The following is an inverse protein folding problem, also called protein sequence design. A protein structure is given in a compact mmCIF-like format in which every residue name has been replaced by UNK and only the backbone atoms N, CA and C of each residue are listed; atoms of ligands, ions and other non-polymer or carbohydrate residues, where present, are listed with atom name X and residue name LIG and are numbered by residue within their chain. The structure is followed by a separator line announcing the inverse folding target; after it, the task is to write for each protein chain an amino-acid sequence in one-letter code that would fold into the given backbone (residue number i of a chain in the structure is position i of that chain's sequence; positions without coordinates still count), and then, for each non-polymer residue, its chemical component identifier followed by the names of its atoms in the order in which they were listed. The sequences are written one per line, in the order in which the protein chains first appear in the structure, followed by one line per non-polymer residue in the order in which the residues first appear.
data_IF_568213682200
#
_entry.id   IF_568213682200
#
_cell.length_a   1.000
_cell.length_b   1.000
_cell.length_c   1.000
_cell.angle_alpha   90.00
_cell.angle_beta   90.00
_cell.angle_gamma   90.00
#
_symmetry.space_group_name_H-M   'P 1'
#
loop_
_entity.id
_entity.type
_entity.pdbx_description
1 polymer ?
#
# COMPACT_ATOMS: atom_id res chain seq x y z
N UNK A 1 -21.72 -10.75 -34.47
CA UNK A 1 -22.98 -10.21 -34.94
C UNK A 1 -23.86 -10.79 -33.74
N UNK A 2 -23.97 -10.10 -32.58
CA UNK A 2 -23.61 -9.41 -31.58
C UNK A 2 -22.67 -9.48 -30.27
N UNK A 3 -21.74 -8.74 -29.89
CA UNK A 3 -21.86 -9.08 -28.10
C UNK A 3 -22.72 -7.90 -27.43
N UNK A 4 -23.11 -8.64 -26.05
CA UNK A 4 -23.56 -8.06 -25.17
C UNK A 4 -22.67 -7.62 -24.30
N UNK A 5 -22.24 -6.44 -24.15
CA UNK A 5 -21.59 -5.08 -23.27
C UNK A 5 -22.35 -5.77 -22.48
N UNK A 6 -22.24 -6.14 -21.64
CA UNK A 6 -22.87 -6.41 -19.78
C UNK A 6 -22.12 -4.38 -19.40
N UNK A 7 -22.89 -3.80 -19.18
CA UNK A 7 -22.51 -2.79 -18.76
C UNK A 7 -22.18 -2.98 -17.20
N UNK A 8 -20.85 -2.99 -16.36
CA UNK A 8 -20.49 -3.71 -14.94
C UNK A 8 -21.41 -2.64 -13.91
N UNK A 9 -22.53 -2.01 -14.32
CA UNK A 9 -22.65 -0.62 -13.37
C UNK A 9 -23.37 -1.03 -12.24
N UNK A 10 -23.25 -2.71 -11.58
CA UNK A 10 -23.60 -3.49 -10.19
C UNK A 10 -22.18 -3.89 -10.05
N UNK A 11 -20.81 -3.42 -9.99
CA UNK A 11 -20.72 -3.39 -8.60
C UNK A 11 -21.85 -3.10 -7.31
N UNK A 12 -22.33 -4.34 -6.58
CA UNK A 12 -23.19 -4.92 -5.50
C UNK A 12 -22.21 -3.80 -4.26
N UNK A 13 -21.71 -3.00 -4.65
CA UNK A 13 -21.06 -2.31 -2.78
C UNK A 13 -22.13 -2.24 -2.18
N UNK A 14 -23.51 -2.65 -1.79
CA UNK A 14 -24.47 -2.34 -0.49
C UNK A 14 -24.58 -3.34 -0.21
N UNK A 15 -23.54 -4.60 -0.70
CA UNK A 15 -23.42 -5.97 0.59
C UNK A 15 -21.64 -5.67 2.02
N UNK A 16 -22.02 -4.34 2.18
CA UNK A 16 -20.83 -4.13 2.78
C UNK A 16 -21.10 -3.08 3.79
N UNK A 17 -20.84 -3.07 4.95
CA UNK A 17 -21.36 -1.96 6.47
C UNK A 17 -20.26 -1.38 6.08
N UNK A 18 -20.02 -0.48 5.80
CA UNK A 18 -18.96 0.75 6.10
C UNK A 18 -18.86 1.50 7.27
N UNK A 19 -19.92 1.28 7.93
CA UNK A 19 -20.27 1.88 9.36
C UNK A 19 -18.78 1.32 10.55
N UNK A 20 -17.68 0.19 10.17
CA UNK A 20 -16.81 0.27 11.79
C UNK A 20 -15.45 0.64 11.55
N UNK A 21 -15.71 2.04 12.35
CA UNK A 21 -14.86 2.82 13.28
C UNK A 21 -13.66 3.70 12.47
N UNK A 22 -14.39 4.68 12.48
CA UNK A 22 -13.35 6.17 12.23
C UNK A 22 -12.35 6.75 13.04
N UNK A 23 -12.10 6.42 14.12
CA UNK A 23 -11.32 6.96 15.32
C UNK A 23 -10.01 6.78 15.20
N UNK A 24 -9.18 7.69 14.97
CA UNK A 24 -7.57 7.56 15.63
C UNK A 24 -7.40 8.38 16.02
N UNK A 25 -7.15 8.68 17.19
CA UNK A 25 -6.77 9.93 17.57
C UNK A 25 -4.91 10.72 18.01
N UNK A 26 -4.47 10.58 16.86
CA UNK A 26 -2.95 10.92 16.81
C UNK A 26 -2.37 11.40 15.62
N UNK A 27 -3.55 12.08 14.82
CA UNK A 27 -2.96 13.21 14.21
C UNK A 27 -2.58 14.40 14.20
N UNK A 28 -2.15 14.72 15.36
CA UNK A 28 -1.69 15.73 15.79
C UNK A 28 -0.05 15.73 16.18
N UNK A 29 0.85 15.62 15.66
CA UNK A 29 2.32 16.20 16.02
C UNK A 29 3.21 15.28 14.94
N UNK A 30 3.55 16.73 13.58
CA UNK A 30 4.68 17.02 13.28
C UNK A 30 4.61 18.26 12.40
N UNK A 31 5.29 19.42 13.21
CA UNK A 31 5.41 20.86 12.71
C UNK A 31 6.90 20.65 13.09
N UNK A 32 7.83 21.83 12.15
CA UNK A 32 8.77 22.23 12.22
C UNK A 32 10.50 21.70 11.69
N UNK A 33 10.86 21.74 11.13
CA UNK A 33 11.54 23.57 10.37
C UNK A 33 12.69 23.46 9.86
N UNK A 34 12.79 24.22 8.71
CA UNK A 34 13.83 25.16 8.59
C UNK A 34 15.19 24.25 7.73
N UNK A 35 16.35 25.13 7.22
CA UNK A 35 15.92 26.58 6.83
C UNK A 35 16.47 26.45 5.27
N UNK A 36 16.70 27.90 4.66
CA UNK A 36 17.29 28.08 2.94
C UNK A 36 18.54 28.42 2.87
N UNK A 37 19.59 28.31 1.96
CA UNK A 37 20.51 29.02 1.70
C UNK A 37 20.65 29.00 0.32
N UNK A 38 20.81 30.25 -0.42
CA UNK A 38 21.29 30.73 -1.73
C UNK A 38 22.47 30.62 -1.43
N UNK A 39 23.25 30.45 -3.40
CA UNK A 39 24.47 31.71 -3.47
C UNK A 39 24.75 32.63 -4.78
N UNK A 40 24.77 33.97 -4.13
CA UNK A 40 25.81 34.60 -4.86
C UNK A 40 26.01 34.74 -6.48
N UNK A 41 25.81 35.39 -7.23
CA UNK A 41 26.09 36.33 -8.64
C UNK A 41 27.65 36.33 -8.56
N UNK A 42 28.18 36.13 -9.83
CA UNK A 42 29.34 36.91 -10.21
C UNK A 42 28.96 37.44 -11.92
N UNK A 43 29.78 38.82 -11.94
CA UNK A 43 29.59 39.56 -13.41
C UNK A 43 31.08 39.29 -13.93
N UNK A 44 31.56 39.48 -15.17
CA UNK A 44 31.47 40.44 -16.41
C UNK A 44 32.52 39.81 -17.69
N UNK A 45 31.83 39.89 -18.68
CA UNK A 45 32.83 39.98 -19.52
C UNK A 45 32.17 39.94 -21.11
N UNK A 46 32.63 41.10 -21.87
CA UNK A 46 31.99 41.63 -23.17
C UNK A 46 32.57 41.50 -24.42
N UNK A 47 32.10 40.65 -25.63
CA UNK A 47 32.07 41.78 -26.60
C UNK A 47 31.64 40.78 -27.61
N UNK A 48 31.52 41.47 -29.29
CA UNK A 48 30.77 42.14 -29.90
C UNK A 48 29.40 41.12 -30.92
N UNK A 49 28.67 41.96 -31.30
CA UNK A 49 27.29 41.33 -32.50
C UNK A 49 27.59 41.57 -34.07
N UNK A 50 26.56 40.10 -34.56
CA UNK A 50 25.85 40.11 -35.92
C UNK A 50 24.73 39.98 -35.95
N UNK A 51 24.12 40.14 -37.04
CA UNK A 51 22.83 40.92 -37.51
C UNK A 51 21.90 40.54 -37.37
N UNK A 52 20.60 41.45 -37.48
CA UNK A 52 19.47 41.20 -37.19
C UNK A 52 18.76 40.31 -38.34
N UNK A 53 18.02 39.20 -37.54
CA UNK A 53 17.36 38.58 -38.37
C UNK A 53 15.86 38.35 -37.01
N UNK A 54 14.88 38.79 -37.85
CA UNK A 54 13.59 38.28 -37.54
C UNK A 54 13.08 37.90 -35.83
N UNK A 55 11.96 38.88 -35.36
CA UNK A 55 11.48 38.81 -34.38
C UNK A 55 10.14 37.54 -34.51
N UNK A 56 10.65 35.94 -34.50
CA UNK A 56 9.25 35.34 -33.84
C UNK A 56 9.70 35.44 -32.21
N UNK A 57 8.26 35.75 -32.04
CA UNK A 57 7.65 35.93 -30.61
C UNK A 57 7.94 34.68 -29.49
N UNK A 58 9.01 34.00 -29.43
CA UNK A 58 9.15 33.22 -28.13
C UNK A 58 8.46 33.65 -27.01
N UNK A 59 7.42 33.29 -26.52
CA UNK A 59 7.03 33.19 -25.46
C UNK A 59 8.09 32.33 -24.59
N UNK A 60 8.76 33.59 -23.61
CA UNK A 60 9.90 33.15 -22.61
C UNK A 60 9.44 32.10 -22.51
N UNK A 61 10.19 30.65 -22.05
CA UNK A 61 10.07 29.58 -21.34
C UNK A 61 10.01 29.46 -19.90
N UNK A 62 8.20 29.43 -19.47
CA UNK A 62 8.48 30.12 -18.14
C UNK A 62 8.95 28.46 -17.56
N UNK A 63 9.88 28.82 -16.60
CA UNK A 63 10.48 28.24 -16.03
C UNK A 63 9.94 27.25 -15.09
N UNK A 64 10.35 25.58 -15.80
CA UNK A 64 9.69 24.95 -15.07
C UNK A 64 9.69 24.95 -13.33
N UNK A 65 8.90 24.94 -12.66
CA UNK A 65 8.42 24.55 -11.26
C UNK A 65 8.27 23.10 -11.03
N UNK A 66 9.31 22.26 -10.39
CA UNK A 66 8.55 21.44 -10.02
C UNK A 66 7.53 20.77 -8.92
N UNK A 67 6.61 22.05 -9.09
CA UNK A 67 5.77 21.91 -8.15
C UNK A 67 4.34 21.35 -8.72
N UNK A 68 4.79 21.73 -10.16
CA UNK A 68 3.42 21.34 -11.28
C UNK A 68 3.32 20.34 -12.05
N UNK A 69 2.12 19.56 -11.58
CA UNK A 69 2.33 18.18 -12.63
C UNK A 69 2.02 18.29 -14.10
N UNK A 70 3.19 17.34 -14.59
CA UNK A 70 3.37 16.94 -15.73
C UNK A 70 2.50 16.18 -16.59
N UNK A 71 1.76 16.86 -16.92
CA UNK A 71 0.60 15.75 -17.78
C UNK A 71 0.93 14.52 -19.21
N UNK A 72 2.08 14.45 -19.94
CA UNK A 72 2.46 13.72 -20.29
C UNK A 72 3.00 12.52 -19.36
N UNK A 73 3.60 12.70 -18.47
CA UNK A 73 4.43 11.55 -17.92
C UNK A 73 4.13 10.48 -16.74
N UNK A 74 3.21 11.68 -16.08
CA UNK A 74 2.19 11.25 -14.57
C UNK A 74 0.99 11.01 -15.49
N UNK A 75 0.48 11.08 -16.11
CA UNK A 75 -0.57 10.96 -17.06
C UNK A 75 -0.28 8.75 -17.51
N UNK A 76 0.95 9.22 -18.28
CA UNK A 76 1.11 8.15 -18.39
C UNK A 76 1.74 6.57 -17.50
N UNK A 77 1.91 7.21 -16.55
CA UNK A 77 1.85 6.54 -14.63
C UNK A 77 0.99 6.09 -14.05
N UNK A 78 0.11 6.84 -14.24
CA UNK A 78 -1.93 7.55 -13.87
C UNK A 78 -2.58 6.13 -14.70
N UNK A 79 -2.20 6.24 -15.98
CA UNK A 79 -3.15 5.58 -17.02
C UNK A 79 -2.66 3.54 -16.90
N UNK A 80 -1.20 3.59 -16.79
CA UNK A 80 -0.45 2.30 -16.67
C UNK A 80 -1.53 1.88 -15.36
N UNK A 81 -1.24 2.49 -14.39
CA UNK A 81 -1.78 2.13 -12.92
C UNK A 81 -3.08 1.63 -12.73
N UNK A 82 -4.06 2.53 -13.30
CA UNK A 82 -5.34 2.42 -13.24
C UNK A 82 -6.25 0.71 -13.28
N UNK A 83 -5.48 0.22 -14.31
CA UNK A 83 -5.73 -1.35 -14.71
C UNK A 83 -5.61 -1.84 -12.88
N UNK A 84 -4.65 -2.03 -12.61
CA UNK A 84 -4.44 -2.38 -11.31
C UNK A 84 -4.95 -2.27 -9.99
N UNK A 85 -4.91 -0.69 -10.26
CA UNK A 85 -6.26 -0.19 -9.25
C UNK A 85 -7.29 -1.14 -9.21
N UNK A 86 -7.80 -1.43 -10.61
CA UNK A 86 -9.27 -2.01 -10.69
C UNK A 86 -8.93 -3.15 -10.60
N UNK A 87 -8.16 -3.77 -10.79
CA UNK A 87 -7.64 -5.70 -10.69
C UNK A 87 -7.74 -5.66 -9.02
N UNK A 88 -7.21 -4.47 -8.19
CA UNK A 88 -6.85 -4.73 -6.70
C UNK A 88 -8.41 -4.42 -6.17
N UNK A 89 -8.64 -3.46 -6.83
CA UNK A 89 -10.32 -3.30 -5.92
C UNK A 89 -11.15 -4.65 -6.44
N UNK A 90 -11.62 -4.99 -7.57
CA UNK A 90 -12.04 -6.55 -7.63
C UNK A 90 -11.67 -7.70 -6.96
N UNK A 91 -10.44 -7.80 -6.55
CA UNK A 91 -9.71 -9.00 -5.52
C UNK A 91 -10.55 -8.31 -3.88
N UNK A 92 -10.63 -7.19 -3.98
CA UNK A 92 -10.82 -6.50 -2.67
C UNK A 92 -12.19 -7.07 -2.39
N UNK A 93 -12.87 -6.21 -3.14
CA UNK A 93 -14.63 -6.70 -3.13
C UNK A 93 -14.87 -8.36 -3.06
N UNK A 94 -14.10 -9.01 -3.58
CA UNK A 94 -14.39 -10.53 -3.50
C UNK A 94 -13.73 -11.14 -2.15
N UNK A 95 -13.08 -10.62 -1.54
CA UNK A 95 -12.20 -10.70 0.01
C UNK A 95 -11.22 -11.44 -0.41
N UNK A 96 -10.63 -11.12 -1.68
CA UNK A 96 -9.31 -11.67 -1.72
C UNK A 96 -7.83 -11.34 -1.19
N UNK A 97 -7.46 -11.98 -0.31
CA UNK A 97 -6.26 -11.84 0.55
C UNK A 97 -5.54 -12.72 0.76
N UNK A 98 -5.55 -13.91 -0.93
CA UNK A 98 -4.18 -14.40 -0.84
C UNK A 98 -3.07 -14.26 -1.46
N UNK A 99 -1.94 -15.14 -1.37
CA UNK A 99 -0.75 -14.70 -1.16
C UNK A 99 -0.38 -14.14 -2.91
N UNK A 100 -0.82 -14.63 -4.12
CA UNK A 100 -0.74 -14.45 -4.92
C UNK A 100 -1.14 -12.72 -5.46
N UNK A 101 -2.20 -11.93 -4.78
CA UNK A 101 -2.81 -10.84 -4.66
C UNK A 101 -2.01 -9.67 -4.15
N UNK A 102 -1.10 -10.31 -3.39
CA UNK A 102 0.52 -8.92 -2.58
C UNK A 102 0.47 -8.38 -4.07
N UNK A 103 0.79 -8.79 -5.23
CA UNK A 103 1.49 -7.68 -5.76
C UNK A 103 0.70 -6.70 -6.98
N UNK A 104 -0.82 -7.42 -7.08
CA UNK A 104 -1.86 -6.27 -7.35
C UNK A 104 -2.32 -5.21 -6.28
N UNK A 105 -2.25 -5.61 -5.35
CA UNK A 105 -2.45 -4.36 -4.10
C UNK A 105 -1.40 -3.75 -4.12
N UNK A 106 0.04 -4.22 -4.13
CA UNK A 106 0.80 -3.06 -4.15
C UNK A 106 1.11 -2.40 -5.29
N UNK A 107 0.98 -1.95 -6.89
CA UNK A 107 0.98 -1.74 -7.67
C UNK A 107 -0.09 -0.68 -7.21
N UNK A 108 -1.51 -1.51 -6.60
CA UNK A 108 -2.54 -0.48 -6.75
C UNK A 108 -2.57 0.09 -5.96
N UNK A 109 -1.83 0.25 -4.53
CA UNK A 109 -1.58 1.06 -3.47
C UNK A 109 -0.40 2.16 -4.12
N UNK A 110 0.40 2.06 -4.88
CA UNK A 110 1.88 2.80 -5.86
C UNK A 110 1.08 3.88 -6.51
N UNK A 111 -0.23 2.82 -7.41
CA UNK A 111 -1.14 4.11 -8.55
C UNK A 111 -1.82 5.36 -7.63
N UNK A 112 -3.13 4.93 -6.94
CA UNK A 112 -3.42 5.17 -5.60
C UNK A 112 -2.92 6.54 -4.47
N UNK A 113 -1.68 6.24 -4.11
CA UNK A 113 -0.68 7.03 -3.96
C UNK A 113 0.04 7.76 -4.58
N UNK A 114 -0.40 8.14 -6.17
CA UNK A 114 0.11 8.92 -7.00
C UNK A 114 -0.54 9.80 -7.01
N UNK A 115 -1.95 9.30 -7.34
CA UNK A 115 -3.30 10.50 -7.41
C UNK A 115 -3.09 11.32 -6.00
N UNK A 116 -3.14 10.55 -5.37
CA UNK A 116 -2.47 11.54 -3.70
C UNK A 116 -1.64 12.42 -4.01
N UNK A 117 -0.98 12.31 -4.26
CA UNK A 117 0.27 12.93 -4.64
C UNK A 117 0.46 14.12 -5.23
N UNK A 118 -0.25 14.07 -6.76
CA UNK A 118 -0.46 14.95 -7.76
C UNK A 118 -1.39 16.05 -7.11
N UNK A 119 -2.44 15.42 -6.10
CA UNK A 119 -3.15 16.25 -5.94
C UNK A 119 -2.94 17.32 -4.65
N UNK A 120 -2.43 16.62 -3.50
CA UNK A 120 -1.77 17.36 -2.49
C UNK A 120 -0.39 18.47 -3.14
N UNK A 121 -0.22 18.60 -3.88
CA UNK A 121 0.88 19.58 -4.19
C UNK A 121 0.47 20.59 -4.63
N UNK A 122 -0.56 20.80 -5.46
CA UNK A 122 -1.76 21.84 -6.38
C UNK A 122 -2.72 21.59 -6.55
N UNK A 123 -3.83 22.77 -5.82
CA UNK A 123 -5.00 22.52 -5.93
C UNK A 123 -6.00 22.09 -7.51
N UNK A 124 -5.16 22.92 -8.13
CA UNK A 124 -5.45 22.94 -9.35
C UNK A 124 -5.06 21.92 -10.34
N UNK A 125 -4.06 21.11 -9.97
CA UNK A 125 -3.52 20.01 -10.37
C UNK A 125 -5.12 18.54 -10.87
N UNK A 126 -6.22 18.81 -10.50
CA UNK A 126 -7.26 18.41 -10.36
C UNK A 126 -7.69 18.76 -11.63
N UNK A 127 -7.86 19.91 -12.14
CA UNK A 127 -8.34 20.14 -13.51
C UNK A 127 -7.39 19.71 -14.34
N UNK A 128 -6.54 19.34 -14.40
CA UNK A 128 -5.62 18.87 -15.57
C UNK A 128 -5.55 17.42 -15.60
N UNK A 129 -5.46 16.44 -14.80
CA UNK A 129 -6.07 15.40 -14.42
C UNK A 129 -7.44 15.24 -14.75
N UNK A 130 -8.05 15.90 -14.52
CA UNK A 130 -9.73 15.94 -15.13
C UNK A 130 -10.21 15.31 -16.67
N UNK A 131 -9.69 16.36 -17.51
CA UNK A 131 -9.17 15.94 -18.80
C UNK A 131 -8.79 14.92 -19.32
N UNK A 132 -7.60 14.27 -18.62
CA UNK A 132 -7.22 12.82 -18.81
C UNK A 132 -8.05 12.39 -17.96
N UNK A 133 -8.25 11.97 -16.85
CA UNK A 133 -9.69 11.01 -15.91
C UNK A 133 -11.16 10.66 -17.29
N UNK A 134 -11.13 11.97 -18.01
CA UNK A 134 -12.67 11.74 -18.90
C UNK A 134 -12.27 11.06 -20.39
N UNK A 135 -11.15 11.25 -20.29
CA UNK A 135 -10.29 10.72 -21.32
C UNK A 135 -9.80 9.21 -21.35
N UNK A 136 -9.85 8.70 -20.27
CA UNK A 136 -9.45 7.40 -20.20
C UNK A 136 -10.48 6.24 -19.37
N UNK A 137 -10.93 5.50 -19.95
CA UNK A 137 -11.92 4.54 -19.16
C UNK A 137 -11.40 4.07 -18.28
N UNK A 138 -10.75 3.46 -17.70
CA UNK A 138 -10.19 3.25 -16.72
C UNK A 138 -9.58 3.84 -15.21
N UNK A 139 -8.90 5.39 -15.56
CA UNK A 139 -8.83 6.67 -15.31
C UNK A 139 -10.38 7.22 -14.78
N UNK A 140 -11.42 6.54 -15.11
CA UNK A 140 -12.87 7.07 -15.01
C UNK A 140 -13.05 6.57 -14.07
N UNK A 141 -13.15 5.21 -14.27
CA UNK A 141 -13.81 3.74 -12.95
C UNK A 141 -12.76 4.43 -11.51
N UNK A 142 -11.59 4.89 -11.96
CA UNK A 142 -10.91 4.68 -10.29
C UNK A 142 -11.67 6.40 -9.99
N UNK A 143 -11.64 7.08 -10.70
CA UNK A 143 -12.25 8.11 -10.00
C UNK A 143 -13.85 8.32 -9.46
N UNK A 144 -14.44 7.32 -10.03
CA UNK A 144 -15.85 6.97 -9.51
C UNK A 144 -15.62 6.32 -8.47
N UNK A 145 -14.78 5.05 -8.69
CA UNK A 145 -14.87 4.08 -7.33
C UNK A 145 -14.24 4.88 -6.06
N UNK A 146 -13.27 6.12 -5.86
CA UNK A 146 -13.29 6.88 -5.13
C UNK A 146 -14.01 7.72 -4.20
N UNK A 147 -14.78 8.05 -5.19
CA UNK A 147 -15.97 9.24 -4.67
C UNK A 147 -17.09 8.40 -4.37
N UNK A 148 -17.44 7.02 -5.24
CA UNK A 148 -18.23 6.37 -4.23
C UNK A 148 -18.13 6.30 -2.82
N UNK A 149 -16.93 5.62 -3.05
CA UNK A 149 -16.70 5.59 -1.56
C UNK A 149 -16.76 6.59 -0.28
N UNK A 150 -16.34 7.75 -0.96
CA UNK A 150 -16.40 8.68 -0.42
C UNK A 150 -17.95 9.14 0.43
N UNK A 151 -18.42 9.49 -0.77
CA UNK A 151 -20.15 9.25 -0.56
C UNK A 151 -20.83 8.73 -0.15
N UNK A 152 -20.51 7.55 0.60
CA UNK A 152 -21.01 6.16 0.95
C UNK A 152 -20.76 6.58 2.73
N UNK A 153 -19.63 6.69 3.06
CA UNK A 153 -19.31 7.43 3.98
C UNK A 153 -20.07 9.01 4.71
N UNK A 154 -19.96 10.05 3.36
CA UNK A 154 -20.23 11.56 4.48
C UNK A 154 -21.33 11.80 3.86
N UNK A 155 -22.07 10.79 2.66
CA UNK A 155 -23.65 11.08 2.06
C UNK A 155 -23.62 12.34 0.79
N UNK A 156 -22.43 12.79 0.38
CA UNK A 156 -22.17 13.26 -0.37
C UNK A 156 -21.39 13.22 -1.25
N UNK A 157 -21.21 14.03 -2.80
CA UNK A 157 -20.17 13.68 -3.59
C UNK A 157 -19.46 14.24 -3.37
N UNK A 158 -18.01 14.66 -3.43
CA UNK A 158 -17.03 15.27 -3.10
C UNK A 158 -16.63 16.80 -4.12
N UNK A 159 -17.12 17.79 -3.39
CA UNK A 159 -17.37 18.74 -4.94
C UNK A 159 -15.72 19.87 -4.41
N UNK A 160 -15.10 20.04 -3.24
CA UNK A 160 -14.25 20.82 -3.21
C UNK A 160 -12.69 20.00 -3.36
N UNK A 161 -11.72 20.70 -4.27
CA UNK A 161 -10.75 20.01 -3.47
C UNK A 161 -10.43 19.36 -2.63
N UNK A 162 -10.60 19.83 -1.64
CA UNK A 162 -10.22 18.79 0.06
C UNK A 162 -10.79 17.55 -0.01
N UNK A 163 -12.08 17.70 -0.53
CA UNK A 163 -12.95 16.29 -0.49
C UNK A 163 -12.57 15.71 -1.88
N UNK A 164 -12.32 15.48 -2.86
CA UNK A 164 -11.51 15.37 -3.30
C UNK A 164 -10.20 14.26 -3.31
N UNK A 165 -9.40 15.58 -2.76
CA UNK A 165 -7.72 14.79 -2.10
C UNK A 165 -8.84 13.57 -0.80
N UNK A 166 -9.44 14.09 0.05
CA UNK A 166 -9.88 13.16 1.19
C UNK A 166 -10.08 12.01 0.75
N UNK A 167 -10.87 11.86 -0.55
CA UNK A 167 -11.92 10.16 -1.13
C UNK A 167 -10.06 9.47 -1.96
N UNK A 168 -9.06 10.04 -2.40
CA UNK A 168 -8.36 9.21 -3.03
C UNK A 168 -7.19 9.10 -1.54
N UNK A 169 -7.40 9.77 -0.46
CA UNK A 169 -6.44 9.20 0.75
C UNK A 169 -7.09 8.30 1.33
N UNK A 170 -8.18 8.55 1.49
CA UNK A 170 -9.63 7.14 1.80
C UNK A 170 -9.55 6.15 0.84
N UNK A 171 -8.94 5.93 -0.11
CA UNK A 171 -8.64 4.63 -1.40
C UNK A 171 -7.54 4.30 -0.91
N UNK A 172 -6.38 5.16 -0.90
CA UNK A 172 -5.19 4.49 -0.29
C UNK A 172 -5.08 3.92 0.84
N UNK A 173 -5.79 4.21 2.15
CA UNK A 173 -6.08 3.92 2.84
C UNK A 173 -6.41 2.35 3.14
N UNK A 174 -7.11 1.98 2.22
CA UNK A 174 -8.00 1.01 1.52
C UNK A 174 -7.16 -0.18 1.28
N UNK A 175 -6.44 0.24 0.75
CA UNK A 175 -5.17 -0.52 -0.19
C UNK A 175 -4.48 -0.68 0.89
N UNK A 176 -3.86 0.31 1.61
CA UNK A 176 -3.14 0.22 2.43
C UNK A 176 -3.30 -1.02 3.50
N UNK A 177 -4.43 -1.35 3.65
CA UNK A 177 -5.32 -2.69 4.82
C UNK A 177 -4.91 -3.55 3.73
N UNK A 178 -5.42 -3.88 2.63
CA UNK A 178 -5.48 -4.73 1.64
C UNK A 178 -3.90 -5.52 1.79
N UNK A 179 -2.44 -4.55 1.70
CA UNK A 179 -1.59 -4.88 1.37
C UNK A 179 -0.46 -5.52 2.18
N UNK A 180 -1.51 -4.93 3.54
CA UNK A 180 -1.12 -5.78 5.02
C UNK A 180 -1.49 -7.20 5.19
N UNK A 181 -2.73 -6.97 4.72
CA UNK A 181 -3.43 -8.20 4.84
C UNK A 181 -2.54 -9.55 3.43
N UNK A 182 -2.61 -9.27 2.51
CA UNK A 182 -2.17 -10.10 1.39
C UNK A 182 -0.81 -10.39 1.88
N UNK A 183 0.12 -9.35 2.70
CA UNK A 183 1.52 -9.62 3.17
C UNK A 183 1.85 -10.92 4.09
N UNK A 184 0.54 -10.53 5.41
CA UNK A 184 0.61 -11.72 6.66
C UNK A 184 0.78 -12.83 5.52
N UNK A 185 -0.90 -13.30 4.61
CA UNK A 185 -0.66 -14.44 3.62
C UNK A 185 0.39 -14.96 2.94
N UNK A 186 1.44 -13.65 2.25
CA UNK A 186 2.65 -14.37 1.50
C UNK A 186 3.28 -14.88 2.51
N UNK A 187 3.49 -14.40 3.77
CA UNK A 187 4.38 -14.40 4.87
C UNK A 187 3.75 -16.30 5.61
N UNK A 188 3.03 -16.46 5.50
CA UNK A 188 1.92 -17.84 6.10
C UNK A 188 2.31 -18.94 4.95
N UNK A 189 2.54 -18.37 3.75
CA UNK A 189 2.98 -19.29 2.38
C UNK A 189 4.82 -19.46 2.63
N UNK A 190 5.29 -18.29 2.75
CA UNK A 190 6.58 -18.37 2.98
C UNK A 190 7.12 -19.12 4.09
N UNK A 191 6.51 -19.00 5.45
CA UNK A 191 6.32 -19.86 6.86
C UNK A 191 7.08 -21.39 6.01
N UNK A 192 6.36 -22.05 5.13
CA UNK A 192 6.34 -23.17 5.05
C UNK A 192 7.80 -23.97 4.66
N UNK A 193 8.18 -22.90 4.65
CA UNK A 193 9.88 -23.30 3.90
C UNK A 193 10.71 -23.02 4.80
N UNK A 194 10.42 -23.16 6.03
CA UNK A 194 10.56 -23.14 7.46
C UNK A 194 10.19 -24.71 8.07
N UNK A 195 9.07 -25.09 7.65
CA UNK A 195 8.72 -26.35 8.25
C UNK A 195 8.64 -27.47 7.97
N UNK A 196 8.64 -28.79 8.46
CA UNK A 196 8.54 -30.35 8.26
C UNK A 196 6.98 -30.29 7.83
N UNK A 197 7.15 -31.52 7.03
CA UNK A 197 5.91 -32.04 6.54
C UNK A 197 4.97 -32.46 7.87
N UNK A 198 5.51 -33.14 9.12
CA UNK A 198 4.75 -32.50 10.04
C UNK A 198 3.80 -31.30 10.73
N UNK A 199 4.60 -30.38 9.92
CA UNK A 199 4.18 -28.85 10.30
C UNK A 199 4.99 -28.05 11.39
N UNK A 200 5.95 -29.09 12.21
CA UNK A 200 6.82 -28.63 12.94
C UNK A 200 8.07 -28.17 12.41
N UNK A 201 8.61 -27.18 13.28
CA UNK A 201 10.20 -26.43 12.68
C UNK A 201 11.25 -27.39 12.47
N UNK A 202 11.59 -27.23 11.14
CA UNK A 202 13.20 -27.10 10.66
C UNK A 202 13.84 -27.44 11.22
N UNK A 203 14.11 -27.45 12.43
CA UNK A 203 15.66 -26.76 13.41
C UNK A 203 16.96 -27.01 12.81
N UNK A 204 17.11 -28.10 12.04
CA UNK A 204 18.37 -28.10 11.01
C UNK A 204 18.57 -27.20 10.15
N UNK A 205 17.53 -27.00 9.14
CA UNK A 205 17.55 -25.73 8.32
C UNK A 205 17.58 -24.57 8.43
N UNK A 206 17.05 -24.43 9.79
CA UNK A 206 17.26 -22.95 10.60
C UNK A 206 18.50 -22.83 10.62
N UNK A 207 19.19 -23.97 11.27
CA UNK A 207 20.58 -23.97 11.44
C UNK A 207 21.69 -23.64 10.29
N UNK A 208 20.95 -23.79 9.66
CA UNK A 208 21.93 -24.30 8.44
C UNK A 208 22.09 -22.65 7.77
N UNK A 209 20.61 -21.94 7.67
CA UNK A 209 20.30 -21.04 7.12
C UNK A 209 20.86 -19.98 7.53
N UNK A 210 20.77 -19.89 8.65
CA UNK A 210 21.62 -18.99 9.91
C UNK A 210 23.17 -19.06 9.57
N UNK A 211 23.79 -20.30 9.58
CA UNK A 211 25.27 -20.19 9.76
C UNK A 211 25.63 -19.77 8.27
N UNK A 212 25.09 -20.21 6.92
CA UNK A 212 24.85 -19.94 5.82
C UNK A 212 24.99 -17.91 5.50
N UNK A 213 24.21 -17.43 6.20
CA UNK A 213 24.01 -15.87 6.16
C UNK A 213 23.96 -15.80 4.89
N UNK A 214 22.52 -16.54 4.26
CA UNK A 214 21.76 -15.79 2.85
C UNK A 214 21.04 -14.67 3.65
N UNK A 215 21.23 -13.46 2.28
CA UNK A 215 20.32 -12.09 2.07
C UNK A 215 18.66 -12.75 2.44
N UNK A 216 18.42 -13.68 1.55
CA UNK A 216 16.80 -14.35 1.87
C UNK A 216 15.87 -14.24 2.53
N UNK A 217 17.30 -15.60 3.55
CA UNK A 217 16.90 -15.74 5.13
C UNK A 217 16.82 -14.48 5.99
N UNK A 218 17.51 -13.66 6.03
CA UNK A 218 17.66 -12.43 7.09
C UNK A 218 16.42 -11.54 6.58
N UNK A 219 15.93 -10.95 4.97
CA UNK A 219 14.46 -10.77 4.41
C UNK A 219 13.29 -11.93 5.03
N UNK A 220 13.31 -12.96 5.08
CA UNK A 220 12.11 -13.66 5.55
C UNK A 220 12.64 -13.38 6.92
N UNK A 221 13.20 -12.97 8.09
CA UNK A 221 13.22 -13.23 9.10
C UNK A 221 12.37 -11.72 9.57
N UNK A 222 13.16 -10.92 8.89
CA UNK A 222 12.71 -9.05 9.30
C UNK A 222 11.39 -9.11 8.32
N UNK A 223 10.70 -10.05 7.40
CA UNK A 223 9.47 -10.32 6.90
C UNK A 223 8.32 -10.87 7.94
N UNK A 224 8.95 -11.82 8.64
CA UNK A 224 8.48 -12.36 9.82
C UNK A 224 7.65 -11.42 11.33
N UNK A 225 8.93 -10.86 11.48
CA UNK A 225 8.60 -10.26 12.80
C UNK A 225 8.17 -8.84 12.67
N UNK A 226 7.70 -8.12 11.24
CA UNK A 226 6.92 -7.10 10.78
C UNK A 226 5.44 -7.83 11.28
N UNK A 227 5.13 -9.25 9.89
CA UNK A 227 3.80 -9.42 9.78
C UNK A 227 3.15 -9.92 10.74
N UNK A 228 4.29 -10.86 11.89
CA UNK A 228 3.55 -11.32 13.08
C UNK A 228 2.84 -10.27 13.78
N UNK A 229 3.72 -8.76 13.89
CA UNK A 229 2.91 -7.63 14.44
C UNK A 229 1.30 -7.21 14.28
N UNK A 230 1.62 -7.28 12.74
CA UNK A 230 0.38 -6.90 11.56
C UNK A 230 -0.69 -8.09 12.05
N UNK A 231 -0.55 -9.10 12.06
CA UNK A 231 -1.15 -10.22 12.30
C UNK A 231 -1.93 -10.35 13.77
N UNK A 232 -1.22 -9.83 14.96
CA UNK A 232 -1.90 -9.30 16.00
C UNK A 232 -2.84 -8.23 16.23
N UNK A 233 -2.41 -7.16 15.19
CA UNK A 233 -3.72 -5.76 15.32
C UNK A 233 -4.83 -6.75 14.65
N UNK A 234 -4.59 -7.65 13.43
CA UNK A 234 -5.71 -7.86 12.80
C UNK A 234 -6.57 -8.73 13.35
N UNK A 235 -6.22 -9.44 14.29
CA UNK A 235 -6.97 -10.30 15.57
C UNK A 235 -7.06 -9.76 16.91
N UNK A 236 -6.96 -8.58 17.32
CA UNK A 236 -7.00 -7.14 17.72
C UNK A 236 -8.27 -6.49 17.98
N UNK A 237 -8.28 -6.66 16.43
CA UNK A 237 -9.26 -5.65 15.98
C UNK A 237 -10.68 -6.36 15.45
N UNK A 238 -10.23 -7.99 15.62
CA UNK A 238 -11.95 -8.99 15.45
C UNK A 238 -12.40 -9.06 13.90
N UNK A 239 -11.85 -8.19 13.06
CA UNK A 239 -11.99 -8.04 11.49
C UNK A 239 -11.51 -9.38 10.98
N UNK A 240 -11.32 -10.27 11.41
CA UNK A 240 -10.42 -11.53 10.93
C UNK A 240 -11.62 -12.02 10.34
N UNK A 241 -12.67 -11.96 9.57
CA UNK A 241 -14.10 -12.44 8.55
C UNK A 241 -13.21 -13.56 7.47
N UNK A 242 -14.14 -14.12 7.71
CA UNK A 242 -13.48 -15.38 6.64
C UNK A 242 -12.94 -14.85 4.93
N UNK A 243 -11.90 -14.40 5.12
CA UNK A 243 -11.29 -14.08 3.70
C UNK A 243 -10.74 -15.21 2.82
N UNK A 244 -10.58 -15.31 1.72
CA UNK A 244 -9.77 -15.92 0.94
C UNK A 244 -8.19 -16.04 1.26
N UNK A 245 -7.77 -16.86 2.53
CA UNK A 245 -6.43 -16.18 2.73
C UNK A 245 -5.81 -16.02 4.17
N UNK A 246 -7.02 -15.83 4.57
CA UNK A 246 -6.69 -15.24 6.03
C UNK A 246 -8.00 -15.56 6.83
N UNK A 247 -8.22 -16.78 7.14
CA UNK A 247 -9.28 -17.63 8.12
C UNK A 247 -8.47 -16.63 9.51
N UNK A 248 -9.09 -16.47 10.28
CA UNK A 248 -8.72 -16.65 11.85
C UNK A 248 -7.95 -17.96 12.65
N UNK A 249 -8.42 -19.30 11.88
CA UNK A 249 -7.74 -20.36 12.45
C UNK A 249 -6.37 -19.86 12.00
N UNK A 250 -5.91 -19.94 10.61
CA UNK A 250 -5.33 -19.76 9.95
C UNK A 250 -3.59 -18.68 10.37
N UNK A 251 -4.56 -17.51 10.48
CA UNK A 251 -3.84 -16.28 11.32
C UNK A 251 -3.34 -16.66 12.75
N UNK A 252 -4.18 -17.57 13.41
CA UNK A 252 -3.54 -17.70 14.83
C UNK A 252 -2.26 -18.56 14.81
N UNK A 253 -2.43 -19.81 14.15
CA UNK A 253 -1.59 -21.13 13.28
C UNK A 253 -0.34 -20.19 13.30
N UNK A 254 -0.38 -18.98 12.13
CA UNK A 254 0.81 -18.74 11.80
C UNK A 254 1.21 -17.58 12.84
N UNK A 255 0.44 -17.00 13.86
CA UNK A 255 1.19 -16.59 14.96
C UNK A 255 2.16 -17.78 15.77
N UNK A 256 1.63 -18.77 16.44
CA UNK A 256 2.07 -20.13 16.62
C UNK A 256 3.36 -20.52 16.15
N UNK A 257 3.37 -20.72 14.75
CA UNK A 257 4.66 -21.49 14.43
C UNK A 257 5.76 -20.48 14.37
N UNK A 258 5.30 -18.71 13.86
CA UNK A 258 6.60 -17.95 13.43
C UNK A 258 6.65 -17.35 14.61
N UNK A 259 6.02 -17.15 15.77
CA UNK A 259 6.62 -17.01 17.14
C UNK A 259 7.54 -18.50 17.84
N UNK A 260 7.47 -19.51 16.94
CA UNK A 260 8.24 -20.06 17.62
C UNK A 260 9.66 -20.27 16.87
N UNK A 261 9.39 -19.82 15.65
CA UNK A 261 10.63 -19.60 14.77
C UNK A 261 11.45 -18.64 15.06
N UNK A 262 10.92 -17.34 15.24
CA UNK A 262 11.84 -16.44 15.84
C UNK A 262 12.11 -16.44 17.11
N UNK A 263 11.80 -17.25 17.99
CA UNK A 263 12.37 -17.60 19.17
C UNK A 263 13.46 -18.80 19.42
N UNK A 264 13.17 -19.42 17.88
CA UNK A 264 14.56 -19.81 17.77
C UNK A 264 15.68 -19.57 17.29
N UNK A 265 15.16 -18.79 16.53
CA UNK A 265 16.15 -17.85 15.66
C UNK A 265 17.03 -16.79 17.05
N UNK A 266 16.18 -16.23 17.38
CA UNK A 266 17.04 -15.11 18.21
C UNK A 266 17.45 -16.11 19.47
N UNK A 267 17.69 -17.13 20.03
CA UNK A 267 17.99 -18.27 21.06
C UNK A 267 19.64 -18.25 20.06
N UNK A 268 19.57 -19.05 18.93
CA UNK A 268 20.71 -19.06 18.25
C UNK A 268 21.25 -17.55 18.02
N UNK A 269 21.19 -16.77 17.16
CA UNK A 269 21.39 -15.06 17.18
C UNK A 269 22.10 -14.41 18.21
N UNK A 270 21.77 -15.61 19.81
CA UNK A 270 22.30 -14.65 20.98
C UNK A 270 21.85 -13.52 21.27
N UNK A 271 20.42 -13.17 21.21
CA UNK A 271 19.72 -12.32 21.56
C UNK A 271 18.76 -12.38 22.59
N UNK A 272 18.90 -12.79 23.99
CA UNK A 272 17.90 -13.34 24.50
C UNK A 272 16.79 -12.80 24.98
N UNK A 273 16.89 -11.26 24.64
CA UNK A 273 15.55 -10.60 25.32
C UNK A 273 14.49 -10.15 23.85
N UNK A 274 14.64 -10.54 22.93
CA UNK A 274 13.58 -10.95 21.66
C UNK A 274 13.32 -12.31 21.63
N UNK A 275 14.41 -12.97 22.15
CA UNK A 275 14.12 -14.56 22.56
C UNK A 275 13.21 -14.87 23.22
N UNK A 276 12.97 -14.03 24.63
CA UNK A 276 12.36 -13.95 25.44
C UNK A 276 10.24 -13.52 25.09
N UNK A 277 10.97 -12.72 24.64
CA UNK A 277 9.22 -12.29 23.56
C UNK A 277 8.70 -13.12 23.24
N UNK A 278 9.68 -13.13 22.08
CA UNK A 278 8.83 -14.45 21.17
C UNK A 278 8.26 -15.56 21.61
N UNK A 279 8.99 -16.14 22.51
CA UNK A 279 8.65 -17.18 23.61
C UNK A 279 7.53 -16.96 24.59
N UNK A 280 7.30 -15.84 24.99
CA UNK A 280 6.27 -15.85 26.13
C UNK A 280 5.00 -15.45 24.98
N UNK A 281 5.00 -14.96 23.30
CA UNK A 281 3.91 -14.73 22.23
C UNK A 281 3.57 -16.36 22.01
N UNK A 282 4.22 -17.15 22.02
CA UNK A 282 4.07 -18.61 21.48
C UNK A 282 3.57 -19.32 22.54
N UNK A 283 3.79 -18.98 23.83
CA UNK A 283 3.28 -20.27 25.17
C UNK A 283 1.45 -19.19 25.11
N UNK A 284 1.19 -18.14 24.88
CA UNK A 284 0.00 -17.26 25.06
C UNK A 284 -0.72 -17.74 23.98
N UNK A 285 -0.39 -17.98 22.61
CA UNK A 285 -1.07 -18.01 21.82
C UNK A 285 -1.65 -19.73 21.33
N UNK A 286 -0.34 -20.16 22.26
CA UNK A 286 -0.37 -21.88 21.97
C UNK A 286 -1.71 -22.41 23.13
N UNK A 287 -1.72 -21.59 24.31
CA UNK A 287 -2.45 -22.42 25.46
C UNK A 287 -3.88 -21.86 25.42
N UNK A 288 -4.32 -20.54 24.49
CA UNK A 288 -5.57 -20.30 23.77
C UNK A 288 -5.97 -21.17 22.47
N UNK A 289 -5.35 -22.02 22.39
CA UNK A 289 -5.93 -23.10 20.78
C UNK A 289 -5.68 -24.34 21.40
N UNK A 290 -6.89 -24.63 22.07
CA UNK A 290 -7.45 -25.86 21.96
C UNK A 290 -7.24 -27.16 20.55
N UNK A 291 -6.65 -26.95 20.20
CA UNK A 291 -6.99 -28.38 19.02
C UNK A 291 -7.76 -29.54 19.92
N UNK A 292 -8.93 -29.39 19.51
CA UNK A 292 -9.73 -30.78 19.85
C UNK A 292 -8.82 -31.91 18.92
N UNK A 293 -8.01 -33.14 19.56
CA UNK A 293 -7.71 -33.49 18.64
C UNK A 293 -9.42 -34.68 17.67
#
# INVERSE_FOLDING_TARGET
MAGENKHLSDFDLDSFDIDVDLDNPFADKIKAGKPRTEPVRRAAAETPPPPPAREIEHEAPRRRSSKDFNPDMDALLLTAQSSMIIEGMKNYTQGNFSSGTLQIYMEALKGVSLYTKILDRNPNNYNKLKELIDSDIDCKEVESIAFNMYKKIHGIEPDSYQEKLAAFERFETLFREAVNKASVSNSMRLLKKYLLMSGSLDEVKMRNCLTSGGADFASDIQNFEQHIKLAHEMVKKGKCEISKGLKGRDINIYIIKTSYLLYFYYTLAGNPDLAEYYGRVHSNYKKYFIIRE
#
